data_IF_665918443485
#
_entry.id   IF_665918443485
#
_cell.length_a   1.000
_cell.length_b   1.000
_cell.length_c   1.000
_cell.angle_alpha   90.00
_cell.angle_beta   90.00
_cell.angle_gamma   90.00
#
_symmetry.space_group_name_H-M   'P 1'
#
loop_
_entity.id
_entity.type
_entity.pdbx_description
1 polymer ?
#
# COMPACT_ATOMS: atom_id res chain seq x y z
N UNK A 1 -20.07 31.97 -16.42
CA UNK A 1 -19.66 31.61 -15.59
C UNK A 1 -19.13 29.61 -15.61
N UNK A 2 -17.63 30.05 -15.91
CA UNK A 2 -16.46 28.95 -16.17
C UNK A 2 -16.50 28.22 -14.88
N UNK A 3 -16.86 26.98 -14.31
CA UNK A 3 -16.47 25.97 -13.45
C UNK A 3 -14.81 25.45 -14.07
N UNK A 4 -13.97 26.14 -13.46
CA UNK A 4 -12.44 25.39 -13.71
C UNK A 4 -12.77 23.60 -12.99
N UNK A 5 -12.87 22.91 -13.60
CA UNK A 5 -12.53 21.45 -13.34
C UNK A 5 -11.64 21.11 -12.31
N UNK A 6 -10.78 20.87 -11.26
CA UNK A 6 -10.01 20.33 -10.87
C UNK A 6 -9.65 19.45 -11.42
N UNK A 7 -8.60 18.63 -11.97
CA UNK A 7 -8.24 17.13 -12.16
C UNK A 7 -8.08 16.95 -10.97
N UNK A 8 -8.48 15.83 -10.51
CA UNK A 8 -8.09 15.10 -9.15
C UNK A 8 -6.61 14.73 -9.28
N UNK A 9 -6.14 15.41 -8.85
CA UNK A 9 -4.75 14.93 -8.57
C UNK A 9 -4.40 13.59 -7.97
N UNK A 10 -4.22 12.92 -8.75
CA UNK A 10 -3.37 11.56 -8.31
C UNK A 10 -2.45 11.67 -7.33
N UNK A 11 -2.72 11.73 -6.11
CA UNK A 11 -1.55 11.46 -5.11
C UNK A 11 -0.46 10.38 -5.89
N UNK A 12 0.04 10.65 -6.85
CA UNK A 12 1.15 9.55 -6.88
C UNK A 12 1.87 9.59 -5.52
N UNK A 13 1.32 7.70 -4.94
CA UNK A 13 1.60 7.10 -3.50
C UNK A 13 3.20 7.70 -3.17
N UNK A 14 3.27 8.30 -1.92
CA UNK A 14 4.77 8.88 -1.78
C UNK A 14 5.29 7.13 -1.84
N UNK A 15 5.81 6.63 -2.77
CA UNK A 15 6.90 6.02 -1.85
C UNK A 15 7.38 6.51 -0.64
N UNK A 16 7.49 5.95 0.46
CA UNK A 16 8.29 7.15 0.85
C UNK A 16 9.61 7.30 0.84
N UNK A 17 10.06 8.21 0.32
CA UNK A 17 11.71 8.38 0.38
C UNK A 17 12.37 8.01 1.97
N UNK A 18 11.86 7.40 2.38
CA UNK A 18 12.86 6.59 3.50
C UNK A 18 13.88 5.76 2.28
N UNK A 19 14.62 5.79 1.72
CA UNK A 19 15.85 5.24 1.59
C UNK A 19 15.90 3.99 2.73
N UNK A 20 15.28 2.99 2.88
CA UNK A 20 15.05 2.05 3.65
C UNK A 20 16.44 1.62 4.09
N UNK A 21 16.38 1.71 5.26
CA UNK A 21 18.30 1.55 6.19
C UNK A 21 18.49 0.57 5.85
N UNK A 22 19.77 -0.05 5.54
CA UNK A 22 19.84 -1.44 6.00
C UNK A 22 19.11 -2.19 6.96
N UNK A 23 18.84 -3.35 6.47
CA UNK A 23 18.18 -3.76 7.76
C UNK A 23 16.51 -3.75 7.32
N UNK A 24 16.41 -2.76 6.96
CA UNK A 24 15.01 -2.47 7.16
C UNK A 24 13.74 -3.21 6.14
N UNK A 25 12.45 -3.41 6.28
CA UNK A 25 11.38 -4.09 5.27
C UNK A 25 10.50 -3.58 5.23
N UNK A 26 10.19 -3.10 3.76
CA UNK A 26 9.10 -2.52 3.21
C UNK A 26 8.08 -3.44 3.27
N UNK A 27 6.65 -3.25 3.37
CA UNK A 27 5.49 -4.13 2.80
C UNK A 27 4.51 -2.94 1.96
N UNK A 28 4.75 -4.14 0.87
CA UNK A 28 3.42 -3.30 -0.34
C UNK A 28 2.13 -4.14 -0.16
N UNK A 29 1.29 -3.35 0.19
CA UNK A 29 -0.28 -3.93 -0.11
C UNK A 29 -0.89 -3.27 -1.34
N UNK A 30 -1.19 -4.45 -1.81
CA UNK A 30 -2.35 -4.29 -3.10
C UNK A 30 -3.56 -4.55 -2.83
N UNK A 31 -4.46 -4.22 -2.42
CA UNK A 31 -5.71 -3.85 -2.32
C UNK A 31 -6.61 -4.43 -2.72
N UNK A 32 -7.30 -5.45 -3.28
CA UNK A 32 -8.01 -6.18 -4.02
C UNK A 32 -9.42 -5.86 -3.42
N UNK A 33 -11.09 -6.14 -3.81
CA UNK A 33 -11.87 -6.52 -3.32
C UNK A 33 -12.14 -7.21 -2.40
N UNK A 34 -11.64 -8.39 -2.57
CA UNK A 34 -12.00 -9.74 -2.25
C UNK A 34 -10.46 -10.65 -1.08
N UNK A 35 -9.40 -9.73 -1.90
CA UNK A 35 -8.15 -10.28 -0.98
C UNK A 35 -7.04 -9.38 -1.65
N UNK A 36 -6.61 -8.93 -0.23
CA UNK A 36 -5.13 -8.39 -0.18
C UNK A 36 -4.33 -9.26 -0.10
N UNK A 37 -3.20 -8.34 -1.18
CA UNK A 37 -1.71 -9.14 -1.56
C UNK A 37 -0.81 -7.90 -0.65
N UNK A 38 -0.16 -8.91 0.01
CA UNK A 38 1.02 -7.88 0.44
C UNK A 38 2.53 -8.87 0.04
N UNK A 39 3.38 -7.42 -0.17
CA UNK A 39 4.70 -8.10 -0.60
C UNK A 39 5.56 -7.39 0.11
N UNK A 40 6.44 -8.23 0.67
CA UNK A 40 7.38 -7.79 1.57
C UNK A 40 9.27 -7.96 1.14
N UNK A 41 9.30 -6.79 0.95
CA UNK A 41 10.77 -6.37 0.23
C UNK A 41 12.06 -6.01 0.96
N UNK A 42 13.54 -6.26 1.45
CA UNK A 42 14.03 -5.74 1.70
C UNK A 42 14.60 -4.54 1.26
N UNK A 43 15.41 -3.53 2.15
CA UNK A 43 15.98 -2.41 1.64
C UNK A 43 16.47 -1.86 0.03
N UNK A 44 16.92 -2.82 -0.67
CA UNK A 44 17.16 -3.01 -2.12
C UNK A 44 16.13 -3.49 -2.91
N UNK A 45 15.11 -3.35 -2.28
CA UNK A 45 13.63 -4.00 -3.15
C UNK A 45 14.13 -5.49 -3.82
N UNK A 46 14.90 -6.59 -2.71
CA UNK A 46 14.68 -7.99 -3.22
C UNK A 46 12.84 -8.63 -2.16
N UNK A 47 12.73 -9.09 -3.40
CA UNK A 47 11.71 -10.10 -2.57
C UNK A 47 11.54 -11.01 -1.31
N UNK A 48 11.25 -10.84 -0.88
CA UNK A 48 11.72 -11.39 0.87
C UNK A 48 10.44 -12.58 0.55
N UNK A 49 8.90 -12.16 0.49
CA UNK A 49 7.87 -13.14 0.86
C UNK A 49 6.61 -12.46 0.08
N UNK A 50 6.02 -12.92 -0.11
CA UNK A 50 4.23 -13.12 -0.36
C UNK A 50 3.30 -13.66 0.05
N UNK A 51 1.98 -12.70 0.41
CA UNK A 51 0.70 -13.47 1.26
C UNK A 51 -0.44 -13.01 0.90
N UNK A 52 -1.57 -13.89 0.45
CA UNK A 52 -3.04 -13.64 0.15
C UNK A 52 -3.91 -13.65 1.83
N UNK A 53 -3.99 -12.03 1.92
CA UNK A 53 -5.30 -11.78 2.95
C UNK A 53 -6.27 -11.68 2.65
N UNK A 54 -7.74 -12.58 3.38
CA UNK A 54 -9.43 -12.51 2.81
C UNK A 54 -9.44 -10.99 3.17
N UNK A 55 -10.11 -10.15 2.46
CA UNK A 55 -10.42 -8.71 2.02
C UNK A 55 -11.95 -8.83 3.24
N UNK A 56 -12.05 -9.15 4.46
CA UNK A 56 -13.41 -9.21 5.36
C UNK A 56 -13.87 -8.28 5.65
N UNK A 57 -15.34 -8.12 6.34
CA UNK A 57 -15.82 -7.03 7.10
C UNK A 57 -15.51 -6.50 8.23
N UNK A 58 -14.73 -8.03 9.08
CA UNK A 58 -14.13 -7.52 10.33
C UNK A 58 -12.72 -6.41 10.40
N UNK A 59 -12.12 -6.73 9.22
CA UNK A 59 -10.73 -5.67 8.99
C UNK A 59 -11.37 -4.32 8.76
N UNK A 60 -12.89 -4.17 8.75
CA UNK A 60 -13.15 -2.52 8.54
C UNK A 60 -13.64 -2.05 10.28
N UNK A 61 -14.20 -3.26 11.30
CA UNK A 61 -14.73 -3.24 12.63
C UNK A 61 -14.10 -1.89 12.97
N UNK A 62 -14.44 -1.21 14.50
CA UNK A 62 -13.46 -0.74 15.34
C UNK A 62 -12.49 -1.78 15.83
N UNK A 63 -11.08 -1.31 15.99
CA UNK A 63 -10.04 -2.49 16.68
C UNK A 63 -10.31 -2.35 18.27
N UNK A 64 -11.01 -3.39 18.64
CA UNK A 64 -10.70 -3.48 20.29
C UNK A 64 -9.46 -3.27 21.00
#
# INVERSE_FOLDING_TARGET
MTTLSMPAAFHTLQAATAAAAPGSVVLGVDTHKDVHVGAVLDHLGGLLDTGEFPATAAGYGPTS
#
